data_IF_934924889285
#
_entry.id   IF_934924889285
#
_cell.length_a   1.000
_cell.length_b   1.000
_cell.length_c   1.000
_cell.angle_alpha   90.00
_cell.angle_beta   90.00
_cell.angle_gamma   90.00
#
_symmetry.space_group_name_H-M   'P 1'
#
loop_
_entity.id
_entity.type
_entity.pdbx_description
1 polymer ?
#
# COMPACT_ATOMS: atom_id res chain seq x y z
N UNK A 1 -13.80 -1.08 46.02
CA UNK A 1 -14.15 -2.31 45.74
C UNK A 1 -15.48 -2.23 45.00
N UNK A 2 -15.63 -1.95 43.73
CA UNK A 2 -16.68 -2.57 42.48
C UNK A 2 -15.65 -2.89 41.32
N UNK A 3 -15.48 -4.17 41.37
CA UNK A 3 -14.78 -5.01 40.48
C UNK A 3 -15.87 -5.72 39.50
N UNK A 4 -15.92 -4.67 38.12
CA UNK A 4 -16.58 -4.74 37.38
C UNK A 4 -15.84 -5.33 35.91
N UNK A 5 -15.44 -6.71 35.94
CA UNK A 5 -14.94 -7.56 35.04
C UNK A 5 -15.85 -7.01 33.57
N UNK A 6 -15.12 -6.42 32.99
CA UNK A 6 -15.81 -6.76 31.66
C UNK A 6 -14.81 -7.17 30.41
N UNK A 7 -15.08 -8.18 29.80
CA UNK A 7 -14.56 -9.45 29.49
C UNK A 7 -14.02 -8.53 28.37
N UNK A 8 -12.90 -9.01 27.40
CA UNK A 8 -12.08 -9.20 26.58
C UNK A 8 -12.95 -8.61 25.21
N UNK A 9 -13.35 -7.17 24.94
CA UNK A 9 -13.06 -6.96 23.43
C UNK A 9 -11.67 -6.85 23.51
N UNK A 10 -10.83 -7.31 23.10
CA UNK A 10 -9.78 -7.24 21.80
C UNK A 10 -10.61 -6.24 20.72
N UNK A 11 -9.84 -4.85 21.52
CA UNK A 11 -10.22 -3.86 20.49
C UNK A 11 -8.89 -4.52 19.28
N UNK A 12 -9.46 -4.67 18.72
CA UNK A 12 -8.05 -5.16 17.47
C UNK A 12 -8.36 -3.46 16.95
N UNK A 13 -7.70 -2.93 17.74
CA UNK A 13 -7.11 -1.17 17.12
C UNK A 13 -6.09 -1.51 16.36
N UNK A 14 -6.31 -1.44 15.57
CA UNK A 14 -5.21 -1.33 14.51
C UNK A 14 -4.03 -0.27 14.59
N UNK A 15 -3.26 -0.89 15.36
CA UNK A 15 -2.28 0.23 16.16
C UNK A 15 -1.44 0.77 14.63
N UNK A 16 -1.03 2.19 14.94
CA UNK A 16 0.32 2.64 13.64
C UNK A 16 1.24 1.15 13.78
N UNK A 17 1.85 0.86 14.92
CA UNK A 17 2.54 -0.16 15.25
C UNK A 17 2.41 -1.62 14.43
N UNK A 18 1.32 -1.91 14.47
CA UNK A 18 1.17 -3.42 14.02
C UNK A 18 0.88 -2.77 12.53
N UNK A 19 0.25 -1.92 11.67
CA UNK A 19 0.40 -1.61 10.65
C UNK A 19 1.65 -1.57 9.57
N UNK A 20 2.48 -1.01 11.00
CA UNK A 20 4.50 -0.35 10.26
C UNK A 20 4.98 -2.33 10.05
N UNK A 21 3.82 -3.04 11.14
CA UNK A 21 5.02 -4.04 11.23
C UNK A 21 4.49 -5.19 10.09
N UNK A 22 3.35 -5.41 9.53
CA UNK A 22 2.44 -5.76 8.25
C UNK A 22 2.99 -5.66 7.17
N UNK A 23 3.71 -3.65 7.27
CA UNK A 23 4.11 -3.36 5.71
C UNK A 23 5.88 -4.09 6.00
N UNK A 24 6.63 -3.78 6.84
CA UNK A 24 7.80 -4.38 7.24
C UNK A 24 7.86 -6.02 6.54
N UNK A 25 6.82 -6.69 6.70
CA UNK A 25 6.69 -8.48 6.64
C UNK A 25 6.62 -8.60 5.19
N UNK A 26 5.74 -7.67 4.70
CA UNK A 26 5.00 -8.10 3.31
C UNK A 26 5.96 -7.74 2.34
N UNK A 27 7.38 -6.32 2.74
CA UNK A 27 8.11 -5.83 1.86
C UNK A 27 9.31 -7.21 1.84
N UNK A 28 9.70 -7.26 3.49
CA UNK A 28 10.62 -8.55 3.56
C UNK A 28 10.56 -9.99 2.49
N UNK A 29 8.97 -9.94 2.68
CA UNK A 29 8.45 -11.31 2.01
C UNK A 29 8.60 -10.94 0.36
N UNK A 30 8.54 -9.88 -0.30
CA UNK A 30 8.37 -9.50 -1.80
C UNK A 30 9.87 -9.50 -1.68
N UNK A 31 11.06 -8.61 -1.25
CA UNK A 31 11.95 -9.15 -1.63
C UNK A 31 12.76 -10.13 -1.40
N UNK A 32 12.48 -11.08 -1.23
CA UNK A 32 12.99 -12.62 -0.95
C UNK A 32 12.25 -13.54 -2.24
N UNK A 33 11.10 -12.70 -2.94
CA UNK A 33 10.12 -13.78 -3.70
C UNK A 33 10.93 -12.94 -4.75
N UNK A 34 10.93 -11.54 -5.32
CA UNK A 34 11.30 -11.07 -6.31
C UNK A 34 13.09 -10.61 -6.96
N UNK A 35 13.52 -10.83 -5.68
CA UNK A 35 15.20 -10.74 -5.63
C UNK A 35 15.05 -9.53 -5.94
N UNK A 36 14.44 -8.32 -6.16
CA UNK A 36 14.54 -6.97 -5.99
C UNK A 36 15.99 -6.22 -5.14
N UNK A 37 16.44 -5.73 -5.56
CA UNK A 37 17.44 -4.56 -4.81
C UNK A 37 16.62 -3.94 -4.12
N UNK A 38 17.16 -3.98 -2.93
CA UNK A 38 16.42 -3.34 -1.81
C UNK A 38 17.08 -1.80 -2.00
N UNK A 39 17.92 -1.18 -2.60
CA UNK A 39 18.36 0.27 -3.02
C UNK A 39 16.95 0.79 -3.90
N UNK A 40 16.99 -0.30 -4.72
CA UNK A 40 15.40 0.37 -5.51
C UNK A 40 14.30 0.63 -5.16
N UNK A 41 14.24 -0.36 -3.78
CA UNK A 41 12.79 -0.18 -3.09
C UNK A 41 13.13 1.49 -2.47
N UNK A 42 14.25 1.58 -1.81
CA UNK A 42 14.30 2.99 -0.44
C UNK A 42 14.38 4.12 -2.14
N UNK A 43 15.29 3.68 -2.84
CA UNK A 43 14.78 4.63 -4.23
C UNK A 43 13.20 5.29 -4.36
N UNK A 44 12.43 4.33 -4.49
CA UNK A 44 11.24 4.75 -4.85
C UNK A 44 10.10 4.97 -3.45
N UNK A 45 10.66 5.01 -2.55
CA UNK A 45 10.24 5.35 -1.08
C UNK A 45 10.48 6.67 -1.13
N UNK A 46 11.68 7.45 -1.76
CA UNK A 46 11.98 8.71 -2.16
C UNK A 46 11.57 9.33 -3.39
N UNK A 47 10.86 8.60 -4.04
CA UNK A 47 10.25 9.18 -5.41
C UNK A 47 11.20 8.96 -6.52
N UNK A 48 12.25 8.20 -6.98
CA UNK A 48 12.59 7.64 -7.71
C UNK A 48 12.50 6.62 -8.23
N UNK A 49 10.89 6.66 -9.28
CA UNK A 49 11.02 5.37 -9.76
C UNK A 49 11.20 4.59 -10.63
N UNK A 50 12.27 4.14 -10.64
CA UNK A 50 13.44 2.87 -11.51
C UNK A 50 12.55 2.19 -12.69
N UNK A 51 13.04 2.09 -13.75
CA UNK A 51 12.41 1.30 -14.42
C UNK A 51 12.71 -0.47 -14.37
N UNK A 52 12.74 -1.03 -13.95
CA UNK A 52 13.16 -2.31 -13.03
C UNK A 52 12.19 -3.56 -13.45
N UNK A 53 11.87 -4.70 -13.99
CA UNK A 53 11.19 -5.67 -13.80
C UNK A 53 11.31 -5.92 -12.61
N UNK A 54 12.19 -6.21 -11.73
CA UNK A 54 12.21 -6.86 -10.19
C UNK A 54 11.15 -6.02 -8.96
N UNK A 55 11.91 -4.50 -9.73
CA UNK A 55 11.07 -3.21 -8.85
C UNK A 55 9.41 -3.32 -9.54
N UNK A 56 8.65 -3.39 -10.51
CA UNK A 56 7.18 -3.65 -11.02
C UNK A 56 7.04 -4.86 -10.22
N UNK A 57 7.00 -6.34 -10.34
CA UNK A 57 7.23 -7.29 -8.85
C UNK A 57 6.89 -7.24 -8.18
N UNK A 58 7.55 -6.18 -7.11
CA UNK A 58 7.75 -6.17 -6.11
C UNK A 58 6.95 -5.43 -5.87
N UNK A 59 5.92 -4.52 -6.55
CA UNK A 59 5.02 -3.32 -5.92
C UNK A 59 3.67 -4.49 -6.40
N UNK A 60 3.85 -5.17 -7.28
CA UNK A 60 2.56 -6.40 -7.36
C UNK A 60 2.55 -7.24 -6.25
N UNK A 61 3.84 -7.67 -5.69
CA UNK A 61 3.92 -8.77 -4.79
C UNK A 61 3.39 -7.86 -3.25
N UNK A 62 3.58 -6.88 -3.30
CA UNK A 62 3.28 -6.07 -2.00
C UNK A 62 2.17 -6.17 -2.09
N UNK A 63 1.19 -4.99 -3.33
CA UNK A 63 -0.04 -5.17 -3.06
C UNK A 63 -1.08 -6.29 -3.73
N UNK A 64 -0.51 -7.19 -3.66
CA UNK A 64 -1.30 -8.98 -3.65
C UNK A 64 -1.24 -9.09 -1.87
N UNK A 65 -0.05 -9.26 -1.19
CA UNK A 65 -0.13 -9.57 0.33
C UNK A 65 -0.66 -8.59 1.14
N UNK A 66 -1.21 -7.41 0.85
CA UNK A 66 -1.68 -6.45 1.13
C UNK A 66 -3.24 -6.23 0.96
N UNK A 67 -3.70 -6.97 0.33
CA UNK A 67 -5.10 -7.33 -0.30
C UNK A 67 -5.62 -5.91 -1.35
N UNK A 68 -5.27 -5.25 -1.84
CA UNK A 68 -5.11 -4.10 -2.71
C UNK A 68 -5.50 -4.57 -4.22
N UNK A 69 -4.85 -5.69 -4.33
CA UNK A 69 -5.01 -6.16 -6.00
C UNK A 69 -5.45 -7.56 -5.96
N UNK A 70 -6.16 -8.60 -7.09
CA UNK A 70 -6.11 -9.99 -6.72
C UNK A 70 -4.70 -10.51 -7.44
N UNK A 71 -4.84 -11.52 -8.38
CA UNK A 71 -4.03 -12.35 -9.03
C UNK A 71 -3.88 -11.60 -10.74
N UNK A 72 -5.24 -11.17 -10.60
CA UNK A 72 -5.39 -10.68 -11.97
C UNK A 72 -4.65 -9.02 -12.18
N UNK A 73 -4.22 -8.57 -11.12
CA UNK A 73 -3.66 -7.20 -11.21
C UNK A 73 -4.69 -6.21 -11.07
N UNK A 74 -6.13 -6.39 -11.17
CA UNK A 74 -7.08 -5.84 -10.35
C UNK A 74 -7.49 -5.27 -9.07
N UNK A 75 -7.54 -3.97 -9.30
CA UNK A 75 -7.89 -2.93 -7.88
C UNK A 75 -9.03 -3.65 -7.44
N UNK A 76 -8.68 -4.31 -5.48
CA UNK A 76 -10.19 -4.88 -4.73
C UNK A 76 -10.21 -2.74 -4.15
N UNK A 77 -11.27 -2.89 -5.01
CA UNK A 77 -11.39 -1.03 -4.57
C UNK A 77 -12.33 -0.87 -3.03
N UNK A 78 -13.11 -1.88 -2.28
CA UNK A 78 -13.52 -1.60 -1.70
C UNK A 78 -12.56 -1.56 -0.25
N UNK A 79 -11.43 -2.45 -0.10
CA UNK A 79 -10.45 -2.97 0.58
C UNK A 79 -9.38 -1.58 0.41
N UNK A 80 -9.09 -1.50 -0.78
CA UNK A 80 -8.19 0.06 -0.61
C UNK A 80 -8.78 1.06 0.11
N UNK A 81 -10.07 1.52 -0.46
CA UNK A 81 -10.71 2.21 0.86
C UNK A 81 -10.94 2.19 1.90
N UNK A 82 -11.27 1.11 2.37
CA UNK A 82 -11.21 0.76 3.92
C UNK A 82 -9.61 1.28 4.45
N UNK A 83 -8.46 0.40 3.68
CA UNK A 83 -7.25 0.56 4.20
C UNK A 83 -6.53 1.97 4.13
N UNK A 84 -7.32 3.03 3.83
CA UNK A 84 -6.95 4.51 4.29
C UNK A 84 -6.31 4.52 5.41
N UNK A 85 -5.08 5.16 5.85
CA UNK A 85 -4.82 5.30 7.01
C UNK A 85 -5.70 6.66 7.79
N UNK A 86 -6.03 6.60 9.16
CA UNK A 86 -7.13 7.39 9.66
C UNK A 86 -6.23 8.73 9.69
N UNK A 87 -5.58 9.04 9.59
CA UNK A 87 -3.74 10.13 9.89
C UNK A 87 -4.19 10.87 8.17
N UNK A 88 -4.72 10.12 7.39
CA UNK A 88 -4.71 11.22 5.53
C UNK A 88 -6.27 11.77 5.51
N UNK A 89 -6.41 12.64 5.02
CA UNK A 89 -7.51 13.41 4.38
C UNK A 89 -7.90 12.23 3.46
N UNK A 90 -9.22 11.65 3.85
CA UNK A 90 -9.92 10.49 3.33
C UNK A 90 -10.74 11.16 1.90
N UNK A 91 -10.82 12.02 2.21
CA UNK A 91 -12.00 12.86 0.64
C UNK A 91 -10.48 13.10 -0.39
N UNK A 92 -9.71 13.31 0.06
CA UNK A 92 -8.36 13.36 -0.72
C UNK A 92 -7.69 12.31 -1.54
N UNK A 93 -7.57 11.12 -0.40
CA UNK A 93 -7.41 9.78 -0.81
C UNK A 93 -8.26 8.95 -1.70
N UNK A 94 -9.53 9.34 -1.38
CA UNK A 94 -10.26 8.99 -2.18
C UNK A 94 -10.32 9.25 -3.76
N UNK A 95 -10.17 10.67 -3.71
CA UNK A 95 -10.23 11.19 -4.85
C UNK A 95 -8.79 10.58 -6.32
N UNK A 96 -7.74 10.59 -5.22
CA UNK A 96 -6.39 10.05 -5.66
C UNK A 96 -7.03 8.48 -6.05
N UNK A 97 -7.52 7.84 -5.29
CA UNK A 97 -7.85 6.38 -6.08
C UNK A 97 -8.41 6.32 -7.15
N UNK A 98 -9.57 7.42 -7.06
CA UNK A 98 -10.68 6.99 -8.74
C UNK A 98 -9.98 7.47 -9.70
N UNK A 99 -8.74 8.67 -9.63
CA UNK A 99 -7.88 9.02 -10.37
C UNK A 99 -7.17 7.69 -11.20
N UNK A 100 -6.06 7.07 -10.07
CA UNK A 100 -5.39 6.21 -10.60
C UNK A 100 -6.06 4.79 -10.87
N UNK A 101 -7.12 4.49 -10.43
CA UNK A 101 -7.86 3.08 -10.01
C UNK A 101 -7.83 2.03 -12.06
N UNK A 102 -8.36 2.86 -13.32
CA UNK A 102 -8.36 2.58 -14.46
C UNK A 102 -6.77 2.25 -15.11
N UNK A 103 -5.91 2.26 -14.27
CA UNK A 103 -4.35 2.23 -14.77
C UNK A 103 -4.01 0.73 -15.18
N UNK A 104 -3.81 0.78 -16.43
CA UNK A 104 -3.98 -0.96 -16.58
C UNK A 104 -2.95 -1.34 -18.09
N UNK A 105 -1.67 -1.68 -17.54
CA UNK A 105 0.04 -2.10 -18.81
C UNK A 105 -0.41 -3.58 -19.47
N UNK A 106 0.87 -3.53 -19.85
CA UNK A 106 1.25 -4.39 -20.90
C UNK A 106 0.99 -6.04 -19.98
N UNK A 107 1.54 -5.85 -18.73
CA UNK A 107 1.49 -6.88 -17.78
C UNK A 107 1.11 -6.44 -16.45
N UNK A 108 0.55 -7.35 -15.48
CA UNK A 108 0.42 -7.16 -14.04
C UNK A 108 1.33 -6.85 -13.00
N UNK A 109 2.52 -6.79 -13.48
CA UNK A 109 3.57 -6.11 -12.69
C UNK A 109 3.49 -5.02 -13.28
N UNK A 110 3.59 -4.23 -14.26
CA UNK A 110 3.38 -3.32 -14.47
C UNK A 110 2.49 -2.52 -14.29
N UNK A 111 1.37 -2.69 -14.45
CA UNK A 111 -0.28 -2.13 -14.16
C UNK A 111 0.07 -2.07 -12.89
N UNK A 112 0.54 -2.72 -11.75
CA UNK A 112 0.74 -2.68 -9.90
C UNK A 112 1.71 -1.23 -9.81
N UNK A 113 2.55 -1.67 -10.56
CA UNK A 113 3.74 -0.69 -10.27
C UNK A 113 3.11 0.72 -11.23
N UNK A 114 2.30 0.84 -12.41
CA UNK A 114 1.66 2.08 -12.48
C UNK A 114 0.45 2.89 -11.69
N UNK A 115 -0.11 1.94 -10.85
CA UNK A 115 -0.64 2.58 -9.51
C UNK A 115 0.03 2.79 -8.60
N UNK A 116 0.49 1.99 -8.15
CA UNK A 116 1.64 2.44 -6.90
C UNK A 116 2.07 3.96 -7.44
N UNK A 117 3.25 4.16 -8.40
CA UNK A 117 3.25 5.75 -8.68
C UNK A 117 2.16 6.74 -9.06
N UNK A 118 1.21 6.30 -9.28
CA UNK A 118 0.19 7.52 -9.70
C UNK A 118 -0.80 7.75 -8.42
N UNK A 119 -0.76 6.83 -7.23
CA UNK A 119 -0.70 6.70 -5.85
C UNK A 119 0.29 7.96 -4.93
N UNK A 120 1.44 8.02 -5.21
CA UNK A 120 3.11 8.30 -4.68
C UNK A 120 2.49 9.90 -5.16
N UNK A 121 3.10 10.37 -6.41
CA UNK A 121 2.94 11.27 -7.14
C UNK A 121 1.30 12.67 -6.84
N UNK A 122 0.39 11.70 -7.17
CA UNK A 122 -0.66 13.03 -6.09
C UNK A 122 -1.19 12.95 -5.05
N UNK A 123 -0.56 11.98 -4.65
CA UNK A 123 -1.18 12.26 -2.53
C UNK A 123 0.49 13.01 -2.04
N UNK A 124 1.72 12.66 -3.06
CA UNK A 124 2.54 13.86 -2.85
C UNK A 124 2.54 15.36 -3.10
N UNK A 125 1.46 15.31 -4.70
CA UNK A 125 1.05 17.04 -5.05
C UNK A 125 -0.10 17.40 -4.26
N UNK A 126 -0.96 16.57 -3.38
CA UNK A 126 -1.92 17.04 -2.72
C UNK A 126 -1.72 17.03 -0.96
N UNK A 127 -0.45 17.39 -0.71
CA UNK A 127 0.17 17.35 0.62
C UNK A 127 -0.72 16.09 1.27
N UNK A 128 -0.84 14.75 1.28
CA UNK A 128 -1.51 13.93 1.85
C UNK A 128 -0.79 13.32 2.96
N UNK A 129 0.84 13.65 3.14
CA UNK A 129 1.27 13.35 3.97
C UNK A 129 1.56 14.44 5.00
N UNK A 130 1.46 15.68 4.55
CA UNK A 130 1.83 16.93 6.06
C UNK A 130 0.33 16.84 6.75
N UNK A 131 0.76 16.25 8.19
CA UNK A 131 0.55 17.10 9.50
C UNK A 131 1.64 17.40 10.03
#
# INVERSE_FOLDING_TARGET
VVVLLFASSVLCQDSAEDRQERIRKYREECVEETKVDPTLIDKADAGDFSDTKELKCFAKCFYMKAGFINEQGELLMDVVKEKIPPEHDREKALAIIELCKNLKESDTCETAYAIHKCYFQNAHAANLHKN
#
